data_IF_014557672052
#
_entry.id   IF_014557672052
#
_cell.length_a   1.000
_cell.length_b   1.000
_cell.length_c   1.000
_cell.angle_alpha   90.00
_cell.angle_beta   90.00
_cell.angle_gamma   90.00
#
_symmetry.space_group_name_H-M   'P 1'
#
loop_
_entity.id
_entity.type
_entity.pdbx_description
1 polymer ?
#
# COMPACT_ATOMS: atom_id res chain seq x y z
N UNK A 1 5.19 9.42 47.52
CA UNK A 1 4.94 10.90 46.15
C UNK A 1 4.83 9.97 45.01
N UNK A 2 3.92 9.93 44.47
CA UNK A 2 3.49 9.55 43.41
C UNK A 2 3.94 10.76 41.63
N UNK A 3 4.80 10.25 41.04
CA UNK A 3 4.90 11.44 39.77
C UNK A 3 4.28 10.48 38.97
N UNK A 4 4.25 11.61 37.48
CA UNK A 4 3.74 11.64 36.60
C UNK A 4 4.89 10.72 35.75
N UNK A 5 4.53 9.56 34.74
CA UNK A 5 5.42 9.25 33.90
C UNK A 5 6.15 9.82 33.41
N UNK A 6 7.76 10.12 33.19
CA UNK A 6 8.21 11.07 32.58
C UNK A 6 9.19 10.57 31.40
N UNK A 7 9.57 10.54 30.00
CA UNK A 7 10.50 10.23 29.24
C UNK A 7 11.04 11.16 28.53
N UNK A 8 12.32 10.80 28.58
CA UNK A 8 13.59 11.43 27.59
C UNK A 8 13.36 10.70 26.33
N UNK A 9 13.47 11.27 25.11
CA UNK A 9 13.71 11.11 23.94
C UNK A 9 14.67 11.88 23.64
N UNK A 10 16.19 11.03 22.41
CA UNK A 10 17.29 11.40 22.43
C UNK A 10 17.49 11.15 20.74
N UNK A 11 17.91 12.11 20.10
CA UNK A 11 18.41 11.92 18.36
C UNK A 11 19.62 12.58 18.00
N UNK A 12 20.51 11.49 17.45
CA UNK A 12 21.51 11.68 17.39
C UNK A 12 22.18 11.75 15.84
N UNK A 13 22.13 13.09 15.13
CA UNK A 13 22.75 12.75 13.56
C UNK A 13 24.33 12.44 13.06
N UNK A 14 24.56 11.81 12.26
CA UNK A 14 26.06 11.23 11.88
C UNK A 14 26.97 12.45 11.56
N UNK A 15 26.16 13.77 11.18
CA UNK A 15 26.96 15.15 11.39
C UNK A 15 27.30 15.92 12.34
N UNK A 16 26.86 15.53 13.72
CA UNK A 16 26.75 15.44 14.96
C UNK A 16 25.77 16.35 15.57
N UNK A 17 24.83 16.77 14.70
CA UNK A 17 23.59 17.58 15.67
C UNK A 17 22.92 16.71 16.52
N UNK A 18 22.50 17.26 17.62
CA UNK A 18 22.02 16.20 18.53
C UNK A 18 20.57 16.95 19.13
N UNK A 19 19.39 16.16 19.62
CA UNK A 19 18.26 16.97 19.99
C UNK A 19 17.68 15.81 21.04
N UNK A 20 17.32 16.69 22.54
CA UNK A 20 16.77 15.87 23.27
C UNK A 20 15.41 16.25 23.65
N UNK A 21 14.37 15.36 24.12
CA UNK A 21 12.81 16.06 24.23
C UNK A 21 12.82 15.47 25.73
N UNK A 22 12.01 16.29 26.45
CA UNK A 22 11.70 15.53 27.80
C UNK A 22 10.06 15.76 27.55
N UNK A 23 9.59 14.07 27.80
CA UNK A 23 7.68 14.21 27.99
C UNK A 23 7.13 13.47 28.74
N UNK A 24 6.11 14.49 29.37
CA UNK A 24 5.45 14.27 30.86
C UNK A 24 4.11 13.44 30.58
N UNK A 25 3.56 12.58 31.35
CA UNK A 25 2.22 12.20 30.58
C UNK A 25 1.12 13.58 31.13
N UNK A 26 0.26 12.84 29.92
CA UNK A 26 -1.10 14.00 30.25
C UNK A 26 -1.95 13.66 31.42
N UNK A 27 -1.93 13.56 33.14
CA UNK A 27 -2.75 13.42 33.60
C UNK A 27 -4.44 14.72 33.31
N UNK A 28 -5.56 13.86 32.36
CA UNK A 28 -6.55 14.54 32.53
C UNK A 28 -7.36 14.53 33.68
N UNK A 29 -7.62 16.32 33.69
CA UNK A 29 -8.38 16.88 34.94
C UNK A 29 -9.79 15.85 34.99
N UNK A 30 -10.27 15.73 36.14
CA UNK A 30 -10.98 15.23 35.99
C UNK A 30 -12.70 16.02 36.04
N UNK A 31 -12.33 16.71 34.75
CA UNK A 31 -13.43 17.49 34.00
C UNK A 31 -14.44 16.13 33.77
N UNK A 32 -15.83 16.34 34.57
CA UNK A 32 -16.98 15.00 34.30
C UNK A 32 -17.12 14.63 32.51
N UNK A 33 -16.84 13.98 32.24
CA UNK A 33 -16.89 13.56 31.11
C UNK A 33 -18.24 14.44 30.51
N UNK A 34 -18.01 15.26 29.57
CA UNK A 34 -19.31 16.05 28.98
C UNK A 34 -20.69 14.78 28.91
N UNK A 35 -21.45 15.59 29.85
CA UNK A 35 -22.73 14.56 30.44
C UNK A 35 -23.43 14.37 29.19
N UNK A 36 -23.10 14.45 27.94
CA UNK A 36 -24.08 14.35 27.07
C UNK A 36 -23.98 13.09 26.82
N UNK A 37 -25.13 12.19 27.49
CA UNK A 37 -25.66 10.76 27.24
C UNK A 37 -26.63 11.00 26.08
N UNK A 38 -26.41 10.55 24.48
CA UNK A 38 -27.12 9.94 23.93
C UNK A 38 -28.18 8.63 24.05
N UNK A 39 -29.59 8.92 23.74
CA UNK A 39 -30.15 7.64 23.95
C UNK A 39 -31.17 8.15 22.67
N UNK A 40 -32.47 7.17 22.94
CA UNK A 40 -33.10 7.12 21.50
C UNK A 40 -33.90 8.15 21.83
N UNK A 41 -34.15 9.38 22.39
CA UNK A 41 -34.90 10.34 22.65
C UNK A 41 -33.73 11.55 22.11
N UNK A 42 -32.50 11.21 22.55
CA UNK A 42 -31.77 12.51 21.66
C UNK A 42 -30.58 11.48 21.57
N UNK A 43 -30.55 11.30 19.67
CA UNK A 43 -29.58 10.24 19.48
C UNK A 43 -28.39 11.04 18.93
N UNK A 44 -27.41 10.38 18.74
CA UNK A 44 -25.86 10.79 17.92
C UNK A 44 -26.27 10.56 16.69
N UNK A 45 -25.47 11.66 15.90
CA UNK A 45 -25.58 11.54 14.28
C UNK A 45 -24.05 11.12 14.22
N UNK A 46 -23.96 10.13 13.67
CA UNK A 46 -22.31 9.39 13.06
C UNK A 46 -22.41 9.92 11.78
N UNK A 47 -21.61 10.57 11.10
CA UNK A 47 -21.12 10.89 9.88
C UNK A 47 -19.76 10.12 8.91
N UNK A 48 -19.79 10.23 7.90
CA UNK A 48 -18.90 9.45 7.20
C UNK A 48 -18.87 9.99 5.62
N UNK A 49 -17.27 10.20 5.07
CA UNK A 49 -17.26 10.91 4.09
C UNK A 49 -15.82 10.28 3.61
N UNK A 50 -16.26 10.29 2.06
CA UNK A 50 -14.64 9.79 1.70
C UNK A 50 -14.92 10.10 0.06
N UNK A 51 -14.11 10.23 -0.97
CA UNK A 51 -13.58 10.70 -2.45
C UNK A 51 -14.74 9.50 -3.39
N UNK A 52 -14.97 8.42 -3.38
CA UNK A 52 -15.69 7.38 -3.63
C UNK A 52 -16.47 5.90 -3.33
N UNK A 53 -17.11 5.96 -3.54
CA UNK A 53 -18.31 4.66 -2.51
C UNK A 53 -17.22 3.84 -2.32
N UNK A 54 -16.09 3.05 -2.85
CA UNK A 54 -14.99 2.33 -2.28
C UNK A 54 -14.21 2.62 -0.56
N UNK A 55 -13.82 3.50 -1.17
CA UNK A 55 -13.46 4.63 -0.03
C UNK A 55 -14.33 4.83 1.21
N UNK A 56 -15.65 5.14 0.92
CA UNK A 56 -16.53 5.15 2.04
C UNK A 56 -17.30 3.62 2.41
N UNK A 57 -16.74 2.89 1.64
CA UNK A 57 -17.21 1.58 2.32
C UNK A 57 -15.97 0.71 3.30
N UNK A 58 -14.81 1.21 2.72
CA UNK A 58 -13.44 1.08 3.30
C UNK A 58 -13.65 1.58 4.70
N UNK A 59 -14.05 2.63 4.84
CA UNK A 59 -13.68 3.55 5.93
C UNK A 59 -14.81 3.36 6.66
N UNK A 60 -16.32 2.51 6.45
CA UNK A 60 -17.09 1.89 7.28
C UNK A 60 -16.84 0.86 7.93
N UNK A 61 -15.89 -0.13 7.28
CA UNK A 61 -15.59 -1.48 7.49
C UNK A 61 -14.25 -1.15 8.60
N UNK A 62 -12.85 -0.18 8.59
CA UNK A 62 -12.28 0.06 9.30
C UNK A 62 -13.26 0.82 10.82
N UNK A 63 -14.23 1.50 11.11
CA UNK A 63 -14.51 1.86 12.06
C UNK A 63 -15.04 1.11 12.59
N UNK A 64 -16.05 -0.22 12.01
CA UNK A 64 -16.53 -1.16 12.52
C UNK A 64 -15.81 -2.02 13.39
N UNK A 65 -14.49 -2.04 12.56
CA UNK A 65 -13.55 -3.21 13.33
C UNK A 65 -12.89 -2.51 14.90
N UNK A 66 -12.76 -0.96 14.42
CA UNK A 66 -12.40 -0.48 15.91
C UNK A 66 -13.61 -0.35 16.77
N UNK A 67 -14.59 -0.40 16.49
CA UNK A 67 -15.99 -0.48 17.85
C UNK A 67 -16.00 -1.96 17.83
N UNK A 68 -15.68 -3.06 17.43
CA UNK A 68 -15.56 -4.26 17.89
C UNK A 68 -14.58 -4.56 18.93
N UNK A 69 -13.21 -3.89 17.79
CA UNK A 69 -12.13 -4.22 19.18
C UNK A 69 -11.38 -3.02 20.28
N UNK A 70 -12.56 -2.39 20.13
CA UNK A 70 -11.78 -1.07 21.62
C UNK A 70 -13.06 -1.14 22.38
N UNK A 71 -13.15 -1.47 23.86
CA UNK A 71 -14.12 -0.63 24.44
C UNK A 71 -14.60 0.04 25.17
N UNK A 72 -15.32 0.56 23.57
CA UNK A 72 -16.24 1.68 23.63
C UNK A 72 -17.83 1.49 24.28
N UNK A 73 -17.82 2.08 25.27
CA UNK A 73 -19.14 2.37 25.93
C UNK A 73 -20.05 3.27 25.30
N UNK A 74 -21.12 3.11 25.32
CA UNK A 74 -22.47 4.60 25.07
C UNK A 74 -21.92 5.75 25.57
N UNK A 75 -21.04 5.50 26.41
CA UNK A 75 -20.56 7.29 27.04
C UNK A 75 -19.50 7.43 25.84
N UNK A 76 -18.92 7.03 25.40
CA UNK A 76 -18.13 7.28 23.71
C UNK A 76 -18.96 7.92 23.15
N UNK A 77 -19.92 7.85 22.31
CA UNK A 77 -20.60 7.96 21.19
C UNK A 77 -21.05 9.40 21.13
N UNK A 78 -20.80 10.27 21.95
CA UNK A 78 -20.49 11.45 22.13
C UNK A 78 -19.33 12.03 21.16
N UNK A 79 -18.37 11.42 22.12
CA UNK A 79 -16.66 11.78 21.94
C UNK A 79 -16.77 11.08 20.09
N UNK A 80 -17.32 9.79 19.53
CA UNK A 80 -17.30 9.38 18.58
C UNK A 80 -17.65 10.85 17.39
N UNK A 81 -19.04 10.49 18.09
CA UNK A 81 -19.98 11.64 16.86
C UNK A 81 -19.38 13.02 17.01
N UNK A 82 -18.96 14.00 17.81
CA UNK A 82 -18.25 14.67 17.68
C UNK A 82 -16.82 14.87 16.50
N UNK A 83 -15.52 14.17 16.82
CA UNK A 83 -14.87 13.48 16.45
C UNK A 83 -14.93 13.29 14.75
N UNK A 84 -15.80 12.45 14.32
CA UNK A 84 -16.31 12.79 12.78
C UNK A 84 -16.65 13.64 12.52
N UNK A 85 -17.87 14.22 12.86
CA UNK A 85 -18.22 15.45 12.63
C UNK A 85 -17.21 16.90 12.52
N UNK A 86 -16.79 17.24 13.42
CA UNK A 86 -15.18 18.59 13.49
C UNK A 86 -14.10 18.25 12.84
N UNK A 87 -13.66 16.41 13.09
CA UNK A 87 -12.34 16.51 12.63
C UNK A 87 -12.24 15.59 11.71
N UNK A 88 -13.10 15.71 10.81
CA UNK A 88 -12.87 15.06 9.43
C UNK A 88 -12.95 16.36 8.53
N UNK A 89 -12.43 16.27 6.89
CA UNK A 89 -13.10 16.85 6.13
C UNK A 89 -14.45 16.33 5.54
N UNK A 90 -15.56 16.68 5.14
CA UNK A 90 -16.66 16.31 4.52
C UNK A 90 -16.44 16.47 2.95
N UNK A 91 -16.08 15.30 2.55
CA UNK A 91 -15.97 14.60 1.06
C UNK A 91 -17.25 14.31 0.20
N UNK A 92 -16.84 13.75 -0.79
CA UNK A 92 -18.18 13.66 -2.18
C UNK A 92 -18.89 12.52 -1.94
N UNK A 93 -18.86 11.69 -1.15
CA UNK A 93 -19.65 10.38 -0.85
C UNK A 93 -20.03 10.83 0.57
N UNK A 94 -21.18 10.90 0.92
CA UNK A 94 -21.41 10.63 2.06
C UNK A 94 -22.52 9.90 2.69
N UNK A 95 -22.02 9.56 3.72
CA UNK A 95 -22.98 8.93 4.91
C UNK A 95 -23.63 9.35 5.87
N UNK A 96 -24.44 9.31 6.37
CA UNK A 96 -24.80 9.90 8.29
C UNK A 96 -26.10 8.63 8.99
N UNK A 97 -25.47 8.08 9.85
CA UNK A 97 -26.38 6.95 11.15
C UNK A 97 -26.94 8.12 12.24
N UNK A 98 -28.03 7.83 11.97
CA UNK A 98 -29.31 8.51 13.35
C UNK A 98 -29.08 7.24 14.45
N UNK A 99 -27.96 7.20 15.72
CA UNK A 99 -27.87 5.98 16.71
C UNK A 99 -28.12 6.86 17.85
N UNK A 100 -29.01 5.52 18.63
CA UNK A 100 -28.86 6.24 20.40
C UNK A 100 -28.17 4.96 21.22
N UNK A 101 -26.85 4.23 20.84
CA UNK A 101 -26.40 3.56 21.12
C UNK A 101 -25.03 3.20 20.14
N UNK A 102 -23.73 2.52 21.05
CA UNK A 102 -22.63 1.63 20.59
C UNK A 102 -23.12 0.64 19.88
N UNK A 103 -23.81 0.10 20.48
CA UNK A 103 -24.50 -1.33 19.45
C UNK A 103 -25.60 -0.92 18.64
N UNK A 104 -26.16 -0.07 18.28
CA UNK A 104 -27.03 0.27 17.07
C UNK A 104 -26.45 0.82 15.91
N UNK A 105 -25.18 1.55 15.98
CA UNK A 105 -24.00 1.92 15.12
C UNK A 105 -23.52 0.79 14.60
N UNK A 106 -23.00 -0.11 15.75
CA UNK A 106 -22.29 -1.55 14.93
C UNK A 106 -23.32 -1.64 14.16
N UNK A 107 -24.28 -2.36 14.36
CA UNK A 107 -25.17 -3.45 13.41
C UNK A 107 -25.76 -2.18 12.52
N UNK A 108 -25.73 -1.06 12.24
CA UNK A 108 -25.64 -0.26 11.15
C UNK A 108 -24.86 0.02 10.26
N UNK A 109 -23.48 0.39 10.74
CA UNK A 109 -22.64 0.16 10.00
C UNK A 109 -21.92 -1.47 9.20
N UNK A 110 -22.68 -2.22 9.96
CA UNK A 110 -22.07 -4.19 9.70
C UNK A 110 -23.43 -4.32 8.41
N UNK A 111 -24.65 -3.56 8.22
CA UNK A 111 -25.98 -3.40 7.47
C UNK A 111 -25.13 -2.75 6.11
N UNK A 112 -24.35 -1.53 6.64
CA UNK A 112 -24.04 -1.01 5.47
C UNK A 112 -22.87 -1.51 4.72
N UNK A 113 -22.04 -2.37 5.38
CA UNK A 113 -20.27 -2.89 4.79
C UNK A 113 -20.96 -4.35 4.08
N UNK A 114 -22.63 -4.98 4.55
CA UNK A 114 -23.12 -6.20 3.74
C UNK A 114 -23.84 -5.72 2.55
N UNK A 115 -23.87 -3.90 2.42
CA UNK A 115 -24.79 -3.84 1.31
C UNK A 115 -26.33 -4.13 1.10
N UNK A 116 -26.94 -4.25 2.08
CA UNK A 116 -28.29 -4.52 2.75
C UNK A 116 -29.21 -2.72 2.35
N UNK A 117 -30.37 -3.15 1.62
CA UNK A 117 -31.01 -2.27 1.04
C UNK A 117 -31.60 -1.00 1.12
N UNK A 118 -32.26 -1.25 2.78
CA UNK A 118 -32.72 -0.59 3.55
C UNK A 118 -32.49 -1.09 4.63
N UNK A 119 -31.62 -0.17 5.25
CA UNK A 119 -31.47 0.18 6.82
C UNK A 119 -31.96 1.54 7.06
N UNK A 120 -33.21 1.40 8.29
CA UNK A 120 -33.64 2.77 8.82
C UNK A 120 -32.76 3.40 9.64
N UNK A 121 -33.25 4.99 9.55
CA UNK A 121 -31.68 6.15 9.73
C UNK A 121 -30.45 6.09 8.77
N UNK A 122 -30.58 5.28 7.87
CA UNK A 122 -28.94 5.33 7.04
C UNK A 122 -29.23 6.34 5.88
N UNK A 123 -28.88 7.13 5.98
CA UNK A 123 -28.89 8.78 4.85
C UNK A 123 -27.52 8.34 3.96
N UNK A 124 -27.73 8.52 2.54
CA UNK A 124 -26.07 7.89 1.71
C UNK A 124 -26.33 9.41 0.55
N UNK A 125 -25.79 9.98 0.23
CA UNK A 125 -25.59 10.78 -0.58
C UNK A 125 -24.20 11.14 -1.54
N UNK A 126 -24.38 11.89 -2.76
CA UNK A 126 -23.64 12.13 -3.24
C UNK A 126 -22.93 13.83 -3.66
N UNK A 127 -22.59 14.54 -3.43
CA UNK A 127 -22.48 15.87 -3.91
C UNK A 127 -22.49 16.22 -5.00
N UNK A 128 -21.52 15.78 -6.21
CA UNK A 128 -21.49 16.43 -7.43
C UNK A 128 -22.95 15.98 -8.26
N UNK A 129 -24.22 15.39 -7.73
CA UNK A 129 -25.33 15.63 -8.18
C UNK A 129 -26.01 16.92 -7.68
N UNK A 130 -25.65 17.50 -6.67
CA UNK A 130 -26.62 18.74 -6.81
C UNK A 130 -25.96 19.73 -6.22
N UNK A 131 -25.00 20.35 -6.88
CA UNK A 131 -23.81 21.20 -7.12
C UNK A 131 -24.55 22.58 -7.05
N UNK A 132 -25.29 22.65 -8.29
CA UNK A 132 -25.99 23.79 -8.53
C UNK A 132 -26.79 24.23 -7.65
N UNK A 133 -28.08 23.38 -7.61
CA UNK A 133 -29.20 23.57 -6.61
C UNK A 133 -28.48 24.30 -5.03
N UNK A 134 -27.63 23.62 -4.46
CA UNK A 134 -27.21 23.53 -3.03
C UNK A 134 -25.87 25.29 -2.98
N UNK A 135 -25.07 25.40 -3.76
CA UNK A 135 -24.62 26.96 -4.13
C UNK A 135 -25.14 27.80 -3.37
N UNK A 136 -26.51 28.08 -4.13
CA UNK A 136 -27.65 29.11 -3.18
C UNK A 136 -27.70 28.52 -2.09
N UNK A 137 -27.99 27.64 -1.38
CA UNK A 137 -28.29 27.24 0.14
C UNK A 137 -27.14 27.27 0.70
N UNK A 138 -25.72 27.24 0.19
CA UNK A 138 -24.59 27.42 1.37
C UNK A 138 -24.36 28.93 1.85
N UNK A 139 -25.23 30.01 1.14
CA UNK A 139 -24.30 31.17 1.44
C UNK A 139 -25.85 31.96 1.85
N UNK A 140 -27.02 31.10 2.18
CA UNK A 140 -27.93 31.68 2.49
C UNK A 140 -27.97 31.65 4.38
N UNK A 141 -28.19 32.78 4.94
CA UNK A 141 -27.93 33.11 6.60
C UNK A 141 -29.33 32.23 7.24
N UNK A 142 -30.23 32.38 6.44
CA UNK A 142 -31.84 31.88 6.78
C UNK A 142 -31.44 30.42 6.65
N UNK A 143 -31.50 29.86 6.17
CA UNK A 143 -31.46 28.32 6.47
C UNK A 143 -30.14 27.63 7.17
N UNK A 144 -29.19 28.85 7.29
CA UNK A 144 -28.14 28.19 8.83
C UNK A 144 -29.24 28.28 10.01
N UNK A 145 -30.08 29.52 10.11
CA UNK A 145 -31.26 29.40 11.51
C UNK A 145 -32.22 28.93 11.18
N UNK A 146 -32.92 28.07 10.15
CA UNK A 146 -33.33 26.87 10.30
C UNK A 146 -32.91 25.49 10.82
N UNK A 147 -31.76 25.65 10.24
CA UNK A 147 -30.90 24.31 10.91
C UNK A 147 -30.43 24.36 12.16
N UNK A 148 -30.66 25.33 12.83
CA UNK A 148 -30.63 25.50 14.42
C UNK A 148 -32.07 24.99 14.90
N UNK A 149 -32.96 25.54 14.18
CA UNK A 149 -33.88 25.50 14.69
C UNK A 149 -34.55 23.76 14.40
N UNK A 150 -34.37 23.19 13.62
CA UNK A 150 -34.31 21.96 13.30
C UNK A 150 -33.85 21.24 14.50
N UNK A 151 -32.44 21.62 14.69
CA UNK A 151 -31.94 20.83 16.15
C UNK A 151 -32.67 20.96 17.10
N UNK A 152 -32.68 21.88 17.58
CA UNK A 152 -33.62 22.35 18.76
C UNK A 152 -34.82 21.72 18.97
N UNK A 153 -35.62 21.74 17.64
CA UNK A 153 -37.06 20.46 17.94
C UNK A 153 -36.69 19.41 17.48
N UNK A 154 -35.50 18.67 17.41
CA UNK A 154 -35.30 17.22 17.28
C UNK A 154 -35.23 16.75 16.01
N UNK A 155 -35.47 17.56 14.90
CA UNK A 155 -35.82 17.14 13.47
C UNK A 155 -34.56 17.19 12.30
N UNK A 156 -33.62 15.75 12.96
CA UNK A 156 -32.29 15.62 12.30
C UNK A 156 -32.37 15.11 10.84
N UNK A 157 -33.37 14.51 10.72
CA UNK A 157 -33.51 13.75 9.19
C UNK A 157 -33.63 14.73 8.12
N UNK A 158 -34.03 15.83 8.81
CA UNK A 158 -34.09 17.41 7.51
C UNK A 158 -32.57 17.99 7.19
N UNK A 159 -31.74 18.17 8.20
CA UNK A 159 -30.40 18.63 7.73
C UNK A 159 -29.52 17.65 7.73
N UNK A 160 -29.84 16.59 7.75
CA UNK A 160 -28.81 15.13 7.66
C UNK A 160 -29.37 15.16 5.88
N UNK A 161 -30.40 14.62 5.71
CA UNK A 161 -30.70 14.54 4.00
C UNK A 161 -30.10 15.78 3.22
N UNK A 162 -29.61 17.11 3.88
CA UNK A 162 -29.33 17.96 3.29
C UNK A 162 -27.59 18.11 3.43
N UNK A 163 -27.19 17.65 4.47
CA UNK A 163 -25.91 17.15 4.55
C UNK A 163 -25.28 16.07 3.47
N UNK A 164 -25.88 15.32 3.49
CA UNK A 164 -25.72 13.91 2.42
C UNK A 164 -25.57 14.38 1.48
N UNK A 165 -26.25 15.45 0.91
CA UNK A 165 -26.49 15.93 -0.53
C UNK A 165 -25.52 17.11 -0.76
N UNK A 166 -24.79 17.58 0.58
CA UNK A 166 -23.32 18.42 -0.35
C UNK A 166 -23.69 19.68 0.77
N UNK A 167 -24.81 19.86 1.52
CA UNK A 167 -24.95 21.35 2.44
C UNK A 167 -23.60 21.23 3.18
N UNK A 168 -23.22 22.37 3.41
CA UNK A 168 -21.80 22.28 4.81
C UNK A 168 -22.76 22.72 6.04
N UNK A 169 -22.67 21.56 6.93
CA UNK A 169 -22.82 22.03 8.12
C UNK A 169 -21.71 22.53 9.63
N UNK A 170 -21.90 23.78 10.27
CA UNK A 170 -21.28 23.94 11.19
C UNK A 170 -21.01 22.87 12.33
N UNK A 171 -21.13 21.88 12.78
CA UNK A 171 -21.24 20.75 13.53
C UNK A 171 -21.22 21.51 15.17
N UNK A 172 -19.64 22.37 15.13
CA UNK A 172 -19.28 22.89 16.23
C UNK A 172 -20.23 23.98 17.00
N UNK A 173 -21.06 24.47 16.49
CA UNK A 173 -22.07 25.20 17.01
C UNK A 173 -23.69 24.13 17.21
N UNK A 174 -23.73 23.02 17.24
CA UNK A 174 -24.79 22.29 17.80
C UNK A 174 -24.09 21.46 19.30
N UNK A 175 -23.22 21.77 19.81
CA UNK A 175 -22.50 21.50 21.23
C UNK A 175 -22.35 22.71 21.67
N UNK A 176 -22.81 22.74 22.82
CA UNK A 176 -22.80 24.21 24.00
C UNK A 176 -21.50 24.20 24.32
N UNK A 177 -20.89 24.95 25.18
CA UNK A 177 -19.41 25.12 26.31
C UNK A 177 -18.87 24.17 26.58
N UNK A 178 -19.62 22.90 27.09
CA UNK A 178 -18.72 21.79 27.51
C UNK A 178 -18.76 20.76 26.23
N UNK A 179 -18.27 20.76 25.25
CA UNK A 179 -18.06 19.99 24.14
C UNK A 179 -17.16 18.58 24.13
N UNK A 180 -17.70 17.61 23.99
CA UNK A 180 -17.35 16.04 23.65
C UNK A 180 -15.87 15.85 23.59
N UNK A 181 -15.07 15.25 24.31
CA UNK A 181 -13.45 14.64 23.75
C UNK A 181 -13.03 14.68 22.14
N UNK A 182 -11.94 14.80 21.40
CA UNK A 182 -11.83 14.22 20.17
C UNK A 182 -10.80 13.18 20.84
N UNK A 183 -11.40 12.25 20.24
CA UNK A 183 -10.75 10.84 20.33
C UNK A 183 -9.79 10.52 19.09
N UNK A 184 -8.82 9.41 19.42
CA UNK A 184 -8.26 8.77 18.06
C UNK A 184 -9.41 7.81 17.37
N UNK A 185 -9.79 8.05 16.20
CA UNK A 185 -10.03 7.06 15.32
C UNK A 185 -9.15 6.96 14.06
N UNK A 186 -10.02 5.30 13.24
CA UNK A 186 -9.80 5.53 12.12
C UNK A 186 -8.91 6.46 10.90
N UNK A 187 -7.78 6.31 10.73
CA UNK A 187 -7.65 7.52 9.62
C UNK A 187 -8.22 6.89 8.33
N UNK A 188 -8.02 8.39 7.55
CA UNK A 188 -8.57 8.23 6.01
C UNK A 188 -8.04 6.69 4.90
N UNK A 189 -8.50 5.41 4.41
CA UNK A 189 -7.83 4.48 3.84
C UNK A 189 -7.97 5.05 2.61
N UNK A 190 -6.70 5.87 2.41
CA UNK A 190 -5.96 6.09 1.02
C UNK A 190 -5.77 5.17 0.05
N UNK A 191 -6.44 4.89 -1.03
CA UNK A 191 -6.42 4.28 -2.15
C UNK A 191 -4.86 4.21 -2.26
N UNK A 192 -4.30 2.64 -2.87
CA UNK A 192 -3.40 2.04 -3.02
C UNK A 192 -2.50 1.77 -4.01
N UNK A 193 -2.88 2.89 -4.54
CA UNK A 193 -2.22 2.76 -5.66
C UNK A 193 -1.01 2.96 -6.59
N UNK A 194 -0.14 2.21 -7.01
CA UNK A 194 0.79 1.87 -7.48
C UNK A 194 2.07 2.87 -8.06
N UNK A 195 2.11 4.19 -7.54
CA UNK A 195 3.10 5.14 -8.21
C UNK A 195 4.65 4.87 -7.67
N UNK A 196 5.20 4.36 -9.00
CA UNK A 196 7.18 3.75 -8.76
C UNK A 196 6.92 5.01 -9.82
N UNK A 197 8.71 4.77 -9.81
CA UNK A 197 9.35 5.14 -11.26
C UNK A 197 9.19 4.04 -11.62
N UNK A 198 9.07 4.10 -13.60
CA UNK A 198 9.45 3.24 -14.25
C UNK A 198 9.96 2.38 -13.98
N UNK A 199 9.99 0.95 -14.19
CA UNK A 199 11.03 0.13 -13.71
C UNK A 199 11.90 0.31 -15.52
N UNK A 200 12.47 1.52 -15.82
CA UNK A 200 13.24 1.30 -16.53
C UNK A 200 13.58 0.33 -17.28
N UNK A 201 13.41 -0.43 -18.73
CA UNK A 201 14.15 -1.47 -19.05
C UNK A 201 15.74 -1.02 -19.25
N UNK A 202 16.18 -0.81 -18.37
CA UNK A 202 17.60 -0.87 -18.25
C UNK A 202 18.04 -2.02 -16.75
N UNK A 203 18.19 -3.19 -17.31
CA UNK A 203 18.93 -4.09 -16.17
C UNK A 203 19.50 -3.45 -14.53
N UNK A 204 18.76 -3.28 -14.06
CA UNK A 204 19.82 -2.31 -13.11
C UNK A 204 20.28 -3.71 -12.44
N UNK A 205 21.29 -4.32 -13.23
CA UNK A 205 22.81 -4.96 -12.96
C UNK A 205 23.62 -3.81 -12.42
N UNK A 206 23.57 -4.15 -11.18
CA UNK A 206 24.58 -3.12 -10.01
C UNK A 206 26.01 -4.16 -10.67
N UNK A 207 26.36 -4.87 -11.92
CA UNK A 207 27.26 -5.01 -12.51
C UNK A 207 27.82 -3.96 -13.12
N UNK A 208 28.51 -3.11 -12.79
CA UNK A 208 29.61 -2.53 -13.27
C UNK A 208 30.58 -3.52 -14.07
N UNK A 209 30.39 -3.44 -15.67
CA UNK A 209 31.35 -3.45 -16.44
C UNK A 209 30.84 -4.00 -17.39
N UNK A 210 29.66 -3.01 -18.23
CA UNK A 210 29.32 -3.04 -19.69
C UNK A 210 30.35 -2.92 -21.21
N UNK A 211 31.19 -3.93 -20.92
CA UNK A 211 31.72 -4.28 -21.95
C UNK A 211 30.71 -5.37 -22.90
N UNK A 212 30.56 -4.11 -24.01
CA UNK A 212 29.62 -5.07 -25.07
C UNK A 212 29.97 -6.48 -25.41
N UNK A 213 29.01 -7.17 -24.77
CA UNK A 213 28.75 -8.65 -25.51
C UNK A 213 27.37 -8.49 -26.24
N UNK A 214 27.58 -8.44 -27.25
CA UNK A 214 26.28 -8.76 -28.54
C UNK A 214 25.59 -9.70 -28.05
N UNK A 215 23.74 -9.81 -27.91
CA UNK A 215 22.96 -10.71 -27.66
C UNK A 215 23.90 -11.98 -27.88
N UNK A 216 24.20 -12.55 -26.37
CA UNK A 216 24.61 -14.17 -27.07
C UNK A 216 23.57 -14.94 -26.65
N UNK A 217 23.49 -16.26 -27.14
CA UNK A 217 22.32 -17.19 -27.17
C UNK A 217 22.32 -17.54 -25.61
N UNK A 218 23.83 -17.68 -24.83
CA UNK A 218 23.68 -18.51 -23.62
C UNK A 218 25.09 -17.40 -23.14
N UNK A 219 24.96 -17.40 -21.94
CA UNK A 219 26.02 -16.47 -20.66
C UNK A 219 27.37 -17.39 -21.49
N UNK A 220 27.34 -18.52 -21.36
CA UNK A 220 28.24 -19.41 -21.96
C UNK A 220 28.56 -19.99 -23.51
N UNK A 221 27.76 -19.54 -24.28
CA UNK A 221 27.19 -19.99 -25.77
C UNK A 221 27.20 -18.74 -26.32
N UNK A 222 28.05 -17.98 -26.74
CA UNK A 222 27.70 -16.78 -27.74
C UNK A 222 27.37 -16.64 -28.73
N UNK A 223 27.83 -17.65 -29.92
CA UNK A 223 27.37 -17.37 -31.35
C UNK A 223 27.36 -18.48 -32.05
N UNK A 224 26.30 -18.73 -33.06
CA UNK A 224 26.11 -19.69 -33.48
C UNK A 224 27.43 -19.33 -34.69
N UNK A 225 28.42 -20.41 -35.10
CA UNK A 225 29.21 -20.08 -36.26
C UNK A 225 29.33 -21.49 -37.03
N UNK A 226 28.26 -22.08 -37.16
CA UNK A 226 27.96 -23.38 -37.94
C UNK A 226 28.51 -22.78 -39.77
N UNK A 227 28.78 -23.59 -40.28
CA UNK A 227 29.27 -23.35 -41.70
C UNK A 227 28.11 -24.84 -42.56
N UNK A 228 28.52 -25.09 -43.84
CA UNK A 228 27.84 -25.81 -44.01
C UNK A 228 28.61 -27.41 -44.15
N UNK A 229 30.02 -27.38 -43.25
CA UNK A 229 30.81 -28.63 -43.07
C UNK A 229 31.18 -28.74 -41.46
N UNK A 230 30.58 -28.33 -40.72
CA UNK A 230 30.59 -28.56 -39.13
C UNK A 230 29.08 -27.41 -38.50
N UNK A 231 28.74 -27.81 -37.54
CA UNK A 231 28.05 -27.79 -36.60
C UNK A 231 28.72 -26.44 -35.32
N UNK A 232 29.02 -25.82 -35.03
CA UNK A 232 29.63 -24.83 -34.30
C UNK A 232 29.29 -23.67 -33.80
N UNK A 233 29.47 -23.72 -32.59
CA UNK A 233 29.43 -22.52 -32.05
C UNK A 233 30.51 -22.13 -31.16
N UNK A 234 30.70 -19.98 -30.97
CA UNK A 234 31.72 -19.85 -30.51
C UNK A 234 31.65 -19.08 -29.28
N UNK A 235 32.24 -19.43 -28.03
CA UNK A 235 32.24 -17.84 -27.43
C UNK A 235 33.50 -17.10 -26.88
N UNK A 236 33.78 -16.49 -26.74
CA UNK A 236 35.17 -15.49 -25.84
C UNK A 236 34.91 -15.26 -24.72
N UNK A 237 35.77 -15.61 -23.88
CA UNK A 237 36.29 -15.78 -22.51
C UNK A 237 37.38 -14.51 -22.36
N UNK A 238 37.40 -13.90 -21.19
CA UNK A 238 37.85 -12.78 -20.58
C UNK A 238 38.14 -13.29 -19.42
N UNK A 239 37.86 -14.13 -18.63
CA UNK A 239 38.70 -14.15 -17.42
C UNK A 239 38.02 -13.77 -16.06
N UNK A 240 36.96 -12.91 -16.49
CA UNK A 240 36.10 -11.65 -16.06
C UNK A 240 34.54 -12.46 -15.46
N UNK A 241 34.27 -13.42 -15.98
CA UNK A 241 33.13 -14.07 -15.93
C UNK A 241 32.79 -14.54 -14.33
N UNK A 242 31.57 -14.38 -14.11
CA UNK A 242 31.15 -14.68 -13.06
C UNK A 242 31.27 -16.37 -12.48
N UNK A 243 31.53 -17.37 -13.77
CA UNK A 243 31.66 -18.67 -13.77
C UNK A 243 33.37 -18.71 -13.46
N UNK A 244 34.06 -17.33 -14.39
CA UNK A 244 35.35 -17.60 -14.44
C UNK A 244 36.40 -17.19 -13.30
N UNK A 245 36.21 -15.65 -13.28
CA UNK A 245 36.45 -15.21 -12.47
C UNK A 245 37.38 -15.44 -11.08
N UNK A 246 36.62 -16.58 -10.58
CA UNK A 246 36.99 -16.92 -8.90
C UNK A 246 37.85 -18.27 -9.44
N UNK A 247 37.48 -19.40 -10.11
CA UNK A 247 38.10 -20.40 -10.29
C UNK A 247 39.46 -20.45 -11.06
N UNK A 248 40.16 -20.40 -9.87
CA UNK A 248 41.75 -20.42 -10.17
C UNK A 248 42.86 -21.60 -10.14
N UNK A 249 43.21 -22.58 -10.82
CA UNK A 249 43.98 -23.41 -10.66
C UNK A 249 45.44 -22.94 -10.81
N UNK A 250 46.39 -22.98 -9.95
CA UNK A 250 48.08 -22.51 -9.73
C UNK A 250 47.72 -21.61 -10.18
N UNK A 251 47.21 -20.45 -9.68
CA UNK A 251 47.10 -18.98 -10.13
C UNK A 251 47.29 -18.96 -11.52
N UNK A 252 46.27 -19.55 -12.51
CA UNK A 252 46.00 -19.41 -13.86
C UNK A 252 44.29 -19.77 -13.78
N UNK A 253 43.51 -18.59 -14.53
CA UNK A 253 41.84 -19.04 -14.51
C UNK A 253 42.01 -19.66 -15.19
N UNK A 254 40.80 -20.82 -14.78
CA UNK A 254 40.80 -21.98 -15.44
C UNK A 254 39.00 -22.50 -15.76
N UNK A 255 38.97 -22.88 -16.79
CA UNK A 255 37.52 -22.74 -17.46
C UNK A 255 36.81 -23.97 -16.20
N UNK A 256 35.85 -24.16 -15.72
CA UNK A 256 35.40 -24.72 -14.62
C UNK A 256 34.78 -26.70 -15.28
N UNK A 257 35.38 -27.27 -15.10
CA UNK A 257 35.18 -28.44 -16.23
C UNK A 257 33.19 -28.73 -15.97
N UNK A 258 32.29 -28.51 -15.18
CA UNK A 258 30.89 -28.01 -15.37
C UNK A 258 30.80 -27.38 -16.60
N UNK A 259 31.56 -26.19 -16.48
CA UNK A 259 31.11 -25.04 -17.58
C UNK A 259 31.04 -25.67 -19.31
N UNK A 260 32.10 -26.69 -19.04
CA UNK A 260 32.17 -27.40 -20.58
C UNK A 260 31.14 -28.23 -20.58
N UNK A 261 30.69 -28.96 -19.49
CA UNK A 261 29.13 -29.85 -19.55
C UNK A 261 27.84 -28.44 -20.38
N UNK A 262 27.81 -27.72 -19.58
CA UNK A 262 26.82 -26.84 -20.55
C UNK A 262 26.98 -26.47 -21.47
N UNK A 263 28.02 -25.92 -22.08
CA UNK A 263 28.33 -25.28 -23.11
C UNK A 263 27.86 -26.63 -23.65
N UNK A 264 28.43 -27.68 -23.70
CA UNK A 264 28.00 -28.89 -24.82
C UNK A 264 26.26 -28.85 -24.54
N UNK A 265 25.92 -28.89 -23.39
CA UNK A 265 24.49 -28.88 -23.74
C UNK A 265 23.43 -27.87 -24.02
N UNK A 266 23.63 -26.93 -24.07
CA UNK A 266 23.44 -26.00 -24.65
C UNK A 266 23.26 -25.73 -26.39
N UNK A 267 25.00 -26.39 -26.49
CA UNK A 267 25.05 -26.31 -28.26
C UNK A 267 23.92 -27.57 -29.01
N UNK A 268 24.05 -28.67 -28.11
CA UNK A 268 22.99 -29.54 -28.52
C UNK A 268 21.43 -29.25 -28.44
N UNK A 269 21.42 -28.58 -27.92
CA UNK A 269 19.81 -27.69 -27.39
C UNK A 269 19.52 -27.09 -28.43
N UNK A 270 20.41 -26.11 -29.17
CA UNK A 270 20.49 -25.22 -29.87
C UNK A 270 20.33 -25.78 -31.70
N UNK A 271 21.30 -26.97 -31.33
CA UNK A 271 21.35 -28.04 -32.51
C UNK A 271 20.13 -28.96 -33.06
N UNK A 272 19.58 -29.46 -31.91
CA UNK A 272 18.54 -30.01 -32.17
C UNK A 272 16.71 -29.62 -31.89
N UNK A 273 16.61 -27.82 -31.92
CA UNK A 273 15.30 -27.02 -32.15
C UNK A 273 14.50 -27.67 -32.99
N UNK A 274 14.65 -28.58 -33.94
CA UNK A 274 13.31 -29.07 -34.50
C UNK A 274 12.73 -30.67 -34.18
N UNK A 275 12.56 -30.91 -32.73
CA UNK A 275 12.16 -31.68 -31.94
C UNK A 275 11.22 -30.81 -30.98
N UNK A 276 9.68 -30.73 -31.04
CA UNK A 276 8.54 -30.25 -30.06
C UNK A 276 8.26 -31.11 -28.51
N UNK A 277 9.52 -32.23 -28.64
CA UNK A 277 9.58 -32.65 -27.45
C UNK A 277 10.79 -32.71 -26.35
N UNK A 278 10.09 -32.52 -25.44
CA UNK A 278 11.08 -32.58 -24.39
C UNK A 278 12.24 -33.69 -23.98
N UNK A 279 13.28 -33.81 -24.71
CA UNK A 279 14.06 -34.30 -24.83
C UNK A 279 15.12 -34.55 -23.60
N UNK A 280 15.10 -35.34 -22.79
CA UNK A 280 16.09 -34.69 -22.18
C UNK A 280 17.96 -35.65 -22.44
N UNK A 281 18.48 -34.47 -22.65
CA UNK A 281 20.31 -34.95 -22.72
C UNK A 281 20.94 -35.32 -21.72
N UNK A 282 21.50 -36.40 -21.83
CA UNK A 282 22.08 -37.12 -21.02
C UNK A 282 23.58 -37.16 -21.70
N UNK A 283 24.50 -36.55 -21.06
CA UNK A 283 25.70 -36.45 -21.24
C UNK A 283 27.01 -37.73 -20.96
N UNK A 284 27.37 -39.00 -21.73
CA UNK A 284 27.99 -40.20 -21.31
C UNK A 284 29.46 -40.13 -21.68
N UNK A 285 30.46 -40.90 -21.50
CA UNK A 285 31.78 -40.66 -21.74
C UNK A 285 32.72 -39.34 -21.76
N UNK A 286 31.69 -38.90 -20.73
CA UNK A 286 33.03 -37.35 -20.84
C UNK A 286 34.48 -37.42 -20.63
N UNK A 287 35.44 -37.04 -21.16
CA UNK A 287 36.76 -36.65 -20.53
C UNK A 287 37.42 -34.98 -20.79
N UNK A 288 38.03 -34.85 -20.09
CA UNK A 288 38.83 -33.32 -20.34
C UNK A 288 40.64 -33.73 -20.58
N UNK A 289 40.60 -33.39 -21.99
CA UNK A 289 41.92 -33.51 -22.15
C UNK A 289 43.04 -32.72 -22.13
N UNK A 290 42.29 -31.20 -22.43
CA UNK A 290 42.89 -30.44 -21.74
C UNK A 290 42.59 -29.14 -20.70
N UNK A 291 42.51 -28.37 -20.23
CA UNK A 291 42.17 -27.41 -19.95
C UNK A 291 42.04 -25.90 -20.48
N UNK A 292 41.40 -25.55 -20.59
CA UNK A 292 41.16 -23.84 -21.38
C UNK A 292 41.48 -23.30 -20.28
N UNK A 293 42.51 -22.32 -20.49
CA UNK A 293 43.17 -21.31 -19.46
C UNK A 293 42.88 -20.29 -20.17
N UNK A 294 42.35 -18.68 -19.27
CA UNK A 294 42.18 -17.42 -19.87
C UNK A 294 43.30 -16.07 -19.09
N UNK A 295 44.33 -15.82 -19.74
CA UNK A 295 45.51 -15.14 -19.46
C UNK A 295 45.16 -13.95 -19.33
N UNK A 296 46.05 -12.98 -19.76
CA UNK A 296 45.67 -11.70 -19.91
C UNK A 296 44.72 -10.94 -21.11
N UNK A 297 44.47 -11.87 -21.87
CA UNK A 297 43.83 -11.68 -23.64
C UNK A 297 42.92 -12.74 -23.43
N UNK A 298 41.61 -11.78 -24.21
CA UNK A 298 40.40 -13.44 -23.67
C UNK A 298 40.63 -14.09 -25.40
N UNK A 299 40.17 -15.33 -24.64
CA UNK A 299 40.26 -16.51 -25.29
C UNK A 299 39.02 -17.36 -26.04
N UNK A 300 39.23 -17.15 -28.10
CA UNK A 300 37.94 -17.36 -27.89
C UNK A 300 37.94 -19.31 -27.96
N UNK A 301 37.24 -19.62 -27.60
CA UNK A 301 36.54 -21.36 -27.29
C UNK A 301 35.75 -21.33 -28.80
N UNK A 302 35.61 -22.91 -29.01
CA UNK A 302 34.84 -23.49 -29.84
C UNK A 302 34.28 -25.11 -29.28
N UNK A 303 32.70 -24.90 -29.55
CA UNK A 303 32.25 -26.51 -29.23
C UNK A 303 31.62 -26.95 -30.85
N UNK A 304 32.26 -27.62 -31.70
CA UNK A 304 32.02 -28.67 -32.43
C UNK A 304 30.70 -30.05 -32.17
N UNK A 305 29.78 -30.07 -32.77
CA UNK A 305 28.85 -31.17 -32.85
C UNK A 305 29.23 -31.90 -33.80
N UNK A 306 29.47 -33.20 -33.55
CA UNK A 306 29.48 -34.18 -34.62
C UNK A 306 28.54 -35.25 -34.70
N UNK A 307 28.07 -36.14 -35.44
CA UNK A 307 27.57 -37.09 -35.61
C UNK A 307 28.25 -38.49 -34.97
#
# INVERSE_FOLDING_TARGET
KEYPRIAGISSFGAGGSNAHVVIEEYIPEDKEKSQVTFNSQNPAIIVLSAKNEERLKEKAQDLLYEIQNQAFSDSSLADIAYTLQVGREAMEERLAFIVGSIKELEEKLHSFVEGEKETPDLYRGQVKRNKEALSIFNTDKDLHQTIYKWVEQGKYVQFIDLWVKGLNINWDKFYGDDKPFRISLPTYPFAKERYWIPSGGGNTSNDHISTVIPAALHPMLHQNTSNLSEQRFSSTFTGREFFLADHEVKGQKVLPGVAYLEMAYEAIRQAAISLEEQIGIGLKNVAWVHPLTVGNQPVQAHIGLYP
#
